data_IF_387839859867
#
_entry.id   IF_387839859867
#
_cell.length_a   1.000
_cell.length_b   1.000
_cell.length_c   1.000
_cell.angle_alpha   90.00
_cell.angle_beta   90.00
_cell.angle_gamma   90.00
#
_symmetry.space_group_name_H-M   'P 1'
#
loop_
_entity.id
_entity.type
_entity.pdbx_description
1 polymer ?
#
# COMPACT_ATOMS: atom_id res chain seq x y z
N UNK A 1 -33.22 -27.29 18.80
CA UNK A 1 -32.50 -26.19 18.20
C UNK A 1 -31.84 -24.68 18.47
N UNK A 2 -30.90 -25.10 19.71
CA UNK A 2 -30.02 -23.75 20.63
C UNK A 2 -28.63 -23.83 20.57
N UNK A 3 -27.88 -24.92 19.56
CA UNK A 3 -26.78 -24.79 20.19
C UNK A 3 -25.86 -23.83 18.91
N UNK A 4 -26.30 -23.42 18.06
CA UNK A 4 -25.58 -22.36 16.43
C UNK A 4 -25.11 -21.26 17.29
N UNK A 5 -26.13 -20.47 17.82
CA UNK A 5 -26.05 -19.10 18.11
C UNK A 5 -25.27 -18.54 18.69
N UNK A 6 -24.98 -19.38 20.08
CA UNK A 6 -24.22 -18.98 20.87
C UNK A 6 -22.16 -19.55 20.50
N UNK A 7 -22.57 -20.42 20.08
CA UNK A 7 -21.29 -20.29 19.16
C UNK A 7 -20.36 -19.29 18.66
N UNK A 8 -21.33 -18.75 17.58
CA UNK A 8 -21.14 -17.67 16.40
C UNK A 8 -21.13 -16.66 16.99
N UNK A 9 -21.85 -16.13 18.19
CA UNK A 9 -21.88 -14.99 18.75
C UNK A 9 -20.02 -15.03 19.85
N UNK A 10 -19.64 -15.84 20.44
CA UNK A 10 -18.28 -15.99 21.11
C UNK A 10 -16.99 -15.94 19.69
N UNK A 11 -17.18 -16.53 18.77
CA UNK A 11 -16.22 -16.05 17.88
C UNK A 11 -16.72 -14.53 17.42
N UNK A 12 -17.03 -14.00 16.72
CA UNK A 12 -16.83 -12.47 16.59
C UNK A 12 -16.51 -11.95 17.90
N UNK A 13 -16.93 -11.82 19.31
CA UNK A 13 -16.24 -11.19 20.16
C UNK A 13 -14.78 -11.44 20.80
N UNK A 14 -14.39 -12.76 20.19
CA UNK A 14 -12.93 -12.99 19.94
C UNK A 14 -12.18 -12.43 19.34
N UNK A 15 -12.47 -12.41 18.12
CA UNK A 15 -12.13 -11.87 16.48
C UNK A 15 -12.06 -10.56 16.95
N UNK A 16 -13.02 -9.77 17.65
CA UNK A 16 -12.77 -8.26 17.79
C UNK A 16 -11.75 -7.91 19.03
N UNK A 17 -12.08 -8.75 19.87
CA UNK A 17 -10.62 -8.75 20.95
C UNK A 17 -9.29 -9.04 20.21
N UNK A 18 -8.94 -9.81 19.49
CA UNK A 18 -8.13 -10.35 18.93
C UNK A 18 -7.67 -8.85 18.13
N UNK A 19 -8.31 -8.32 17.26
CA UNK A 19 -8.21 -7.04 16.32
C UNK A 19 -7.63 -5.70 17.03
N UNK A 20 -9.05 -5.67 18.32
CA UNK A 20 -8.30 -4.58 19.32
C UNK A 20 -6.75 -4.80 19.58
N UNK A 21 -6.55 -5.74 20.20
CA UNK A 21 -5.31 -6.26 21.35
C UNK A 21 -4.01 -6.42 19.74
N UNK A 22 -4.32 -6.62 18.26
CA UNK A 22 -3.31 -6.10 17.20
C UNK A 22 -3.24 -4.73 17.23
N UNK A 23 -4.42 -4.08 16.77
CA UNK A 23 -4.20 -2.54 16.77
C UNK A 23 -3.54 -1.56 18.19
N UNK A 24 -3.42 -2.23 18.92
CA UNK A 24 -2.56 -1.49 20.36
C UNK A 24 -0.94 -1.94 20.12
N UNK A 25 -0.96 -3.36 19.56
CA UNK A 25 0.10 -3.68 19.50
C UNK A 25 1.13 -2.68 18.35
N UNK A 26 0.49 -3.01 16.76
CA UNK A 26 0.99 -2.02 16.31
C UNK A 26 0.99 -0.78 16.47
N UNK A 27 0.06 -0.01 17.18
CA UNK A 27 0.15 1.60 17.70
C UNK A 27 1.71 1.84 18.90
N UNK A 28 1.10 0.56 19.48
CA UNK A 28 2.37 0.98 20.50
C UNK A 28 4.08 0.85 19.70
N UNK A 29 4.24 0.13 18.56
CA UNK A 29 5.25 -0.71 17.70
C UNK A 29 6.07 0.95 16.88
N UNK A 30 4.57 1.52 16.64
CA UNK A 30 4.98 2.44 15.42
C UNK A 30 5.80 3.78 16.32
N UNK A 31 5.07 4.09 17.57
CA UNK A 31 5.37 5.21 18.18
C UNK A 31 6.90 4.82 18.55
N UNK A 32 7.16 3.76 19.50
CA UNK A 32 8.67 3.30 19.54
C UNK A 32 9.72 3.38 19.03
N UNK A 33 9.36 2.74 17.48
CA UNK A 33 10.35 3.39 16.36
C UNK A 33 10.50 4.38 15.99
N UNK A 34 9.18 5.06 15.93
CA UNK A 34 9.14 6.40 15.46
C UNK A 34 10.26 7.10 16.23
N UNK A 35 10.54 6.96 17.91
CA UNK A 35 11.09 7.81 18.75
C UNK A 35 13.00 7.10 19.60
N UNK A 36 12.61 6.08 19.03
CA UNK A 36 13.93 4.87 19.49
C UNK A 36 14.79 4.87 18.31
N UNK A 37 14.31 4.66 17.66
CA UNK A 37 14.56 3.49 16.26
C UNK A 37 13.91 2.25 16.63
N UNK A 38 14.25 1.13 15.31
CA UNK A 38 13.83 -0.26 15.35
C UNK A 38 15.03 -0.87 16.13
N UNK A 39 16.37 -0.73 16.48
CA UNK A 39 17.15 -1.32 17.03
C UNK A 39 17.27 -1.01 18.33
N UNK A 40 16.95 0.00 18.86
CA UNK A 40 16.89 0.59 20.36
C UNK A 40 15.64 -0.05 21.20
N UNK A 41 14.43 -0.33 20.48
CA UNK A 41 13.38 -0.74 20.70
C UNK A 41 13.33 -2.01 20.90
N UNK A 42 12.97 -2.30 21.96
CA UNK A 42 13.12 -4.37 22.54
C UNK A 42 11.36 -4.90 22.61
N UNK A 43 10.77 -5.63 22.95
CA UNK A 43 9.65 -6.32 22.25
C UNK A 43 9.09 -6.40 24.04
N UNK A 44 10.04 -6.32 24.85
CA UNK A 44 9.09 -6.04 26.28
C UNK A 44 8.80 -4.58 26.10
N UNK A 45 9.39 -3.94 25.81
CA UNK A 45 9.48 -2.18 25.80
C UNK A 45 8.14 -2.54 25.05
N UNK A 46 7.48 -3.01 23.52
CA UNK A 46 6.40 -2.84 22.95
C UNK A 46 4.99 -3.55 23.67
N UNK A 47 5.26 -4.54 24.54
CA UNK A 47 4.45 -5.38 25.16
C UNK A 47 3.59 -4.62 26.26
N UNK A 48 4.52 -4.03 26.62
CA UNK A 48 4.52 -3.15 27.82
C UNK A 48 3.45 -1.88 27.67
N UNK A 49 3.88 -1.46 27.08
CA UNK A 49 2.97 -0.22 26.36
C UNK A 49 1.88 -0.50 25.55
N UNK A 50 1.95 -1.45 24.50
CA UNK A 50 0.67 -2.22 24.14
C UNK A 50 -0.09 -2.95 25.46
N UNK A 51 0.40 -2.87 26.73
CA UNK A 51 -0.81 -3.26 28.00
C UNK A 51 -1.03 -4.96 27.65
N UNK A 52 0.11 -6.03 26.92
CA UNK A 52 -0.08 -7.18 26.66
C UNK A 52 0.99 -7.79 27.31
N UNK A 53 1.02 -9.04 27.23
CA UNK A 53 2.44 -10.05 27.66
C UNK A 53 3.05 -10.01 26.07
N UNK A 54 4.67 -10.67 26.64
CA UNK A 54 5.65 -10.63 25.45
C UNK A 54 4.76 -12.16 24.42
N UNK A 55 4.48 -12.74 25.22
CA UNK A 55 3.66 -14.22 24.54
C UNK A 55 2.62 -13.84 23.50
N UNK A 56 1.53 -12.74 23.89
CA UNK A 56 0.58 -12.41 23.21
C UNK A 56 1.32 -11.46 22.19
N UNK A 57 2.57 -10.82 22.26
CA UNK A 57 2.86 -10.12 21.02
C UNK A 57 3.80 -10.87 20.06
N UNK A 58 4.19 -11.90 20.08
CA UNK A 58 4.72 -13.08 19.20
C UNK A 58 3.70 -13.75 18.70
N UNK A 59 2.59 -14.29 19.51
CA UNK A 59 1.38 -14.61 19.15
C UNK A 59 0.81 -13.55 17.72
N UNK A 60 1.05 -12.07 18.17
CA UNK A 60 0.24 -11.66 16.96
C UNK A 60 1.20 -10.88 15.29
N UNK A 61 2.45 -10.98 16.04
CA UNK A 61 3.63 -10.47 15.07
C UNK A 61 4.81 -11.19 14.98
N UNK A 62 4.65 -11.97 15.61
CA UNK A 62 6.39 -12.97 15.66
C UNK A 62 7.56 -12.39 16.06
N UNK A 63 7.70 -11.35 15.59
CA UNK A 63 9.22 -10.58 15.85
C UNK A 63 8.63 -9.11 15.58
N UNK A 64 10.02 -8.55 15.97
CA UNK A 64 10.30 -7.01 15.33
C UNK A 64 9.83 -6.71 13.58
N UNK A 65 10.73 -7.42 12.84
CA UNK A 65 10.78 -7.33 11.73
C UNK A 65 8.94 -8.10 11.65
N UNK A 66 8.20 -8.87 12.13
CA UNK A 66 6.98 -8.84 11.62
C UNK A 66 6.04 -7.67 12.05
N UNK A 67 6.17 -6.67 13.01
CA UNK A 67 5.56 -6.14 13.43
C UNK A 67 5.79 -5.08 12.76
N UNK A 68 7.23 -4.48 12.27
CA UNK A 68 6.75 -3.45 11.24
C UNK A 68 6.53 -3.64 9.38
N UNK A 69 6.57 -5.29 8.88
CA UNK A 69 5.99 -5.63 8.18
C UNK A 69 4.50 -5.45 8.29
N UNK A 70 3.66 -5.99 9.44
CA UNK A 70 2.56 -5.66 9.71
C UNK A 70 2.16 -4.40 9.41
N UNK A 71 2.71 -3.16 10.37
CA UNK A 71 2.92 -1.55 10.36
C UNK A 71 3.14 -1.13 8.53
N UNK A 72 3.49 -1.52 7.75
CA UNK A 72 3.68 -1.67 6.46
C UNK A 72 2.48 -2.00 5.67
N UNK A 73 1.90 -3.13 5.79
CA UNK A 73 0.78 -3.33 5.07
C UNK A 73 -0.73 -2.63 5.76
N UNK A 74 -0.47 -2.35 7.01
CA UNK A 74 -1.70 -1.68 7.10
C UNK A 74 -1.59 -0.46 7.14
N UNK A 75 -0.61 0.37 6.74
CA UNK A 75 -0.24 1.25 5.87
C UNK A 75 -0.79 1.58 4.52
N UNK A 76 -0.05 0.80 3.79
CA UNK A 76 -0.06 0.37 2.37
C UNK A 76 -1.79 0.25 2.21
N UNK A 77 -2.44 -1.07 2.77
CA UNK A 77 -3.17 -1.23 2.30
C UNK A 77 -4.52 -1.12 3.33
N UNK A 78 -4.39 0.10 3.92
CA UNK A 78 -6.16 0.75 4.18
C UNK A 78 -7.00 0.99 3.39
N UNK A 79 -8.11 1.18 4.63
CA UNK A 79 -9.35 1.87 3.63
C UNK A 79 -9.29 2.45 2.54
N UNK A 80 -8.79 3.54 2.36
CA UNK A 80 -8.19 4.43 1.00
C UNK A 80 -8.19 3.49 -0.28
N UNK A 81 -6.93 2.44 0.77
CA UNK A 81 -6.21 1.72 -0.81
C UNK A 81 -7.55 0.68 -0.75
N UNK A 82 -8.35 0.11 -0.56
CA UNK A 82 -9.22 -0.72 -0.92
C UNK A 82 -10.41 -0.36 -1.15
N UNK A 83 -10.85 1.15 -1.39
CA UNK A 83 -11.89 1.69 -1.40
C UNK A 83 -11.35 2.24 -3.28
N UNK A 84 -10.25 2.38 -3.39
CA UNK A 84 -9.39 2.78 -4.92
C UNK A 84 -9.11 1.56 -5.39
N UNK A 85 -9.31 0.38 -5.31
CA UNK A 85 -8.98 -1.03 -5.96
C UNK A 85 -10.69 -1.39 -6.03
N UNK A 86 -11.40 -1.02 -5.51
CA UNK A 86 -13.02 -1.39 -5.72
C UNK A 86 -13.03 -0.60 -6.59
N UNK A 87 -13.10 0.83 -6.92
CA UNK A 87 -13.15 1.71 -8.00
C UNK A 87 -12.41 0.88 -8.90
N UNK A 88 -11.33 1.06 -9.12
CA UNK A 88 -10.28 0.30 -10.06
C UNK A 88 -11.18 -0.67 -10.60
N UNK A 89 -11.66 -2.15 -9.65
CA UNK A 89 -12.33 -3.35 -9.94
C UNK A 89 -13.50 -3.23 -11.12
N UNK A 90 -13.96 -2.19 -10.53
CA UNK A 90 -15.03 -1.96 -11.26
C UNK A 90 -15.40 -1.03 -12.67
N UNK A 91 -13.86 -0.55 -13.23
CA UNK A 91 -13.79 -0.10 -14.17
C UNK A 91 -13.83 -1.18 -15.28
N UNK A 92 -14.48 -1.39 -16.44
CA UNK A 92 -14.59 -2.20 -17.61
C UNK A 92 -13.60 -1.63 -18.97
N UNK A 93 -13.55 -0.23 -19.27
CA UNK A 93 -12.25 0.50 -20.06
C UNK A 93 -11.19 0.38 -19.73
N UNK A 94 -9.86 -0.24 -20.31
CA UNK A 94 -8.68 -0.37 -20.00
C UNK A 94 -8.14 1.07 -20.06
N UNK A 95 -8.84 2.29 -20.67
CA UNK A 95 -8.42 3.06 -20.84
C UNK A 95 -8.43 3.96 -19.37
N UNK A 96 -9.43 4.00 -18.64
CA UNK A 96 -10.31 4.39 -17.48
C UNK A 96 -9.45 3.43 -16.17
N UNK A 97 -9.21 2.27 -16.70
CA UNK A 97 -8.27 1.42 -15.79
C UNK A 97 -6.75 2.12 -15.75
N UNK A 98 -6.32 2.40 -16.72
CA UNK A 98 -5.10 3.36 -16.50
C UNK A 98 -4.99 4.57 -16.04
N UNK A 99 -6.17 5.14 -15.95
CA UNK A 99 -6.52 6.81 -14.89
C UNK A 99 -7.02 6.26 -13.40
N UNK A 100 -7.45 5.59 -13.14
CA UNK A 100 -7.67 4.79 -11.82
C UNK A 100 -6.55 4.15 -10.72
N UNK A 101 -5.59 4.09 -11.74
CA UNK A 101 -3.92 3.71 -11.30
C UNK A 101 -3.51 4.83 -10.43
N UNK A 102 -3.61 6.09 -10.46
CA UNK A 102 -3.49 7.31 -10.03
C UNK A 102 -4.21 7.27 -8.50
N UNK A 103 -5.64 7.19 -8.21
CA UNK A 103 -6.15 6.80 -7.23
C UNK A 103 -5.63 5.62 -6.44
N UNK A 104 -5.17 3.91 -6.63
CA UNK A 104 -4.28 3.45 -6.29
C UNK A 104 -3.26 4.03 -5.62
N UNK A 105 -2.19 4.67 -6.24
CA UNK A 105 -1.11 5.23 -6.14
C UNK A 105 -1.15 6.56 -5.40
N UNK A 106 -2.25 7.21 -5.20
CA UNK A 106 -2.17 8.32 -4.03
C UNK A 106 -2.69 7.66 -2.76
N UNK A 107 -3.94 6.31 -2.72
CA UNK A 107 -4.06 5.68 -1.20
C UNK A 107 -2.70 4.90 -0.88
N UNK A 108 -2.16 4.85 -1.55
CA UNK A 108 -0.75 4.13 -1.00
C UNK A 108 0.06 4.89 -0.18
N UNK A 109 0.49 6.15 -1.06
CA UNK A 109 1.69 7.15 -0.32
C UNK A 109 0.72 7.88 0.84
N UNK A 110 -0.57 8.41 0.73
CA UNK A 110 -1.60 9.32 1.51
C UNK A 110 -1.44 8.61 2.69
N UNK A 111 -1.27 7.20 2.97
CA UNK A 111 -1.86 6.10 4.16
C UNK A 111 0.03 6.40 4.84
N UNK A 112 1.16 6.96 3.82
CA UNK A 112 2.40 6.77 4.77
C UNK A 112 2.87 8.20 5.20
N UNK A 113 2.84 7.89 6.74
CA UNK A 113 2.77 8.98 7.42
C UNK A 113 4.35 9.72 7.62
N UNK A 114 5.19 10.43 8.21
CA UNK A 114 6.08 10.84 8.32
C UNK A 114 6.82 10.06 9.12
N UNK A 115 6.69 9.28 9.81
CA UNK A 115 7.37 7.95 11.01
C UNK A 115 7.32 6.85 10.36
N UNK A 116 6.73 6.28 9.13
CA UNK A 116 6.56 5.12 8.73
C UNK A 116 7.59 5.32 7.59
N UNK A 117 7.91 6.79 6.91
CA UNK A 117 8.27 7.29 5.61
C UNK A 117 9.53 6.84 6.36
N UNK A 118 10.45 7.72 7.43
CA UNK A 118 11.30 7.54 8.02
C UNK A 118 11.69 5.88 8.81
N UNK A 119 11.09 5.14 8.98
CA UNK A 119 11.24 3.65 9.28
C UNK A 119 11.73 2.77 7.95
N UNK A 120 10.97 3.22 6.69
CA UNK A 120 11.27 2.92 5.48
C UNK A 120 12.66 2.74 4.99
N UNK A 121 13.22 4.30 5.72
CA UNK A 121 14.61 4.45 5.23
C UNK A 121 15.76 3.77 6.07
N UNK A 122 15.34 3.87 6.89
CA UNK A 122 15.70 3.24 7.99
C UNK A 122 16.10 1.26 7.99
N UNK A 123 15.09 1.08 7.45
CA UNK A 123 14.88 -0.48 6.84
C UNK A 123 15.65 -0.96 6.16
N UNK A 124 16.28 0.10 4.67
CA UNK A 124 16.80 0.06 3.98
C UNK A 124 17.99 -1.05 4.52
N UNK A 125 18.57 -0.89 5.65
CA UNK A 125 19.67 -2.18 6.16
C UNK A 125 19.28 -3.29 6.55
N UNK A 126 17.42 -3.39 6.67
CA UNK A 126 17.48 -5.04 7.52
C UNK A 126 17.08 -5.80 6.61
N UNK A 127 17.47 -6.89 5.84
CA UNK A 127 17.36 -8.20 4.90
C UNK A 127 16.21 -8.26 4.78
N UNK A 128 15.22 -8.77 6.03
CA UNK A 128 13.43 -9.19 6.29
C UNK A 128 13.12 -8.32 5.67
N UNK A 129 13.49 -6.89 5.84
CA UNK A 129 12.27 -5.95 5.15
C UNK A 129 12.21 -5.73 3.66
N UNK A 130 13.82 -5.63 3.27
CA UNK A 130 14.50 -5.63 1.42
C UNK A 130 13.65 -6.79 1.14
N UNK A 131 13.45 -8.06 1.71
CA UNK A 131 12.88 -9.14 1.19
C UNK A 131 10.67 -9.03 0.91
N UNK A 132 10.54 -8.34 2.31
CA UNK A 132 9.56 -8.00 2.10
C UNK A 132 8.87 -6.88 0.92
N UNK A 133 9.76 -5.77 0.98
CA UNK A 133 9.36 -4.54 -0.18
C UNK A 133 9.76 -5.35 -1.61
N UNK A 134 10.89 -6.12 -1.89
CA UNK A 134 10.79 -6.57 -3.04
C UNK A 134 9.57 -7.69 -3.76
N UNK A 135 8.72 -8.62 -2.32
CA UNK A 135 7.68 -9.26 -2.99
C UNK A 135 6.29 -7.97 -2.74
N UNK A 136 6.56 -7.34 -2.66
CA UNK A 136 5.23 -6.02 -2.64
C UNK A 136 5.67 -5.51 -3.72
N UNK A 137 6.88 -5.17 -4.34
CA UNK A 137 7.02 -4.78 -5.13
C UNK A 137 7.08 -5.71 -6.66
N UNK A 138 6.83 -7.22 -6.69
CA UNK A 138 6.58 -7.81 -7.49
C UNK A 138 5.23 -8.08 -7.32
N UNK A 139 4.36 -7.99 -6.98
CA UNK A 139 2.81 -7.80 -6.76
C UNK A 139 2.51 -6.49 -7.34
N UNK A 140 2.93 -5.56 -7.32
CA UNK A 140 2.70 -4.07 -7.71
C UNK A 140 3.08 -4.26 -8.94
N UNK A 141 4.00 -5.19 -9.50
CA UNK A 141 4.88 -5.27 -10.78
C UNK A 141 3.47 -5.75 -11.90
N UNK A 142 2.91 -7.46 -11.03
CA UNK A 142 1.93 -8.12 -11.77
C UNK A 142 0.64 -7.52 -12.21
N UNK A 143 0.07 -6.70 -10.83
CA UNK A 143 -1.04 -6.07 -11.10
C UNK A 143 -0.53 -4.90 -12.10
N UNK A 144 0.15 -3.99 -12.62
CA UNK A 144 0.54 -2.80 -12.77
C UNK A 144 0.37 -3.86 -14.82
N UNK A 145 0.97 -4.54 -14.76
CA UNK A 145 1.56 -5.99 -15.97
C UNK A 145 -0.10 -6.10 -17.16
N UNK A 146 -0.85 -6.40 -16.02
CA UNK A 146 -2.55 -7.14 -16.29
C UNK A 146 -2.90 -6.31 -16.63
N UNK A 147 -3.03 -4.73 -16.26
CA UNK A 147 -3.17 -3.37 -17.02
C UNK A 147 -2.55 -2.90 -18.27
N UNK A 148 -1.54 -3.17 -18.44
CA UNK A 148 -0.98 -2.77 -19.71
C UNK A 148 -1.65 -3.78 -20.99
N UNK A 149 -1.12 -5.16 -19.92
CA UNK A 149 -1.94 -6.35 -20.80
C UNK A 149 -3.20 -6.22 -21.83
N UNK A 150 -4.12 -5.78 -20.52
CA UNK A 150 -5.48 -5.37 -20.83
C UNK A 150 -5.40 -3.95 -21.96
N UNK A 151 -4.97 -3.55 -21.98
CA UNK A 151 -4.88 -2.55 -22.64
C UNK A 151 -4.35 -2.01 -23.72
N UNK A 152 -3.67 -3.22 -24.39
CA UNK A 152 -2.37 -3.68 -25.42
C UNK A 152 -4.06 -4.70 -26.35
N UNK A 153 -4.46 -6.09 -25.79
CA UNK A 153 -5.74 -6.26 -26.06
C UNK A 153 -6.55 -5.88 -26.82
N UNK A 154 -6.64 -5.01 -25.94
CA UNK A 154 -8.20 -3.70 -26.40
C UNK A 154 -7.40 -2.99 -27.45
N UNK A 155 -6.38 -3.09 -28.00
CA UNK A 155 -5.50 -1.67 -29.19
C UNK A 155 -6.37 -0.81 -28.45
N UNK A 156 -6.05 0.05 -27.49
CA UNK A 156 -6.22 1.15 -26.81
C UNK A 156 -5.15 2.03 -26.35
N UNK A 157 -4.02 0.99 -26.73
CA UNK A 157 -2.16 1.60 -26.29
C UNK A 157 -2.22 2.56 -27.13
N UNK A 158 -1.32 3.48 -26.99
CA UNK A 158 -0.53 4.94 -27.60
C UNK A 158 0.58 4.24 -28.96
N UNK A 159 0.33 4.37 -30.10
CA UNK A 159 0.56 3.90 -31.51
C UNK A 159 2.02 4.35 -31.20
N UNK A 160 2.50 3.39 -31.53
CA UNK A 160 4.09 3.22 -31.52
C UNK A 160 4.94 2.75 -30.25
N UNK A 161 4.21 2.71 -29.35
CA UNK A 161 4.12 2.42 -27.81
C UNK A 161 4.78 0.79 -27.45
N UNK A 162 5.46 -0.15 -27.23
CA UNK A 162 5.37 -1.38 -26.80
C UNK A 162 5.16 -1.64 -25.39
N UNK A 163 4.41 -3.02 -25.25
CA UNK A 163 4.24 -3.16 -23.69
C UNK A 163 5.56 -2.86 -23.03
N UNK A 164 6.75 -3.19 -23.26
CA UNK A 164 7.96 -3.15 -22.36
C UNK A 164 7.99 -1.42 -21.65
N UNK A 165 8.06 -0.63 -22.37
CA UNK A 165 7.89 0.62 -22.43
C UNK A 165 6.50 0.98 -21.69
N UNK A 166 5.65 0.63 -22.11
CA UNK A 166 4.61 1.22 -21.19
C UNK A 166 4.65 0.57 -19.85
N UNK A 167 5.15 -0.48 -19.67
CA UNK A 167 5.34 -1.11 -18.22
C UNK A 167 6.26 -0.46 -17.47
N UNK A 168 7.26 0.17 -17.97
CA UNK A 168 8.46 0.90 -17.49
C UNK A 168 8.13 2.24 -17.07
N UNK A 169 6.74 2.78 -18.04
CA UNK A 169 6.57 4.25 -18.18
C UNK A 169 5.50 4.32 -17.08
N UNK A 170 4.52 3.15 -16.37
CA UNK A 170 3.24 2.64 -15.90
C UNK A 170 4.30 3.04 -13.86
N UNK A 171 5.48 2.15 -14.72
CA UNK A 171 6.02 1.47 -13.11
C UNK A 171 6.76 3.49 -12.11
N UNK A 172 7.74 3.49 -13.09
CA UNK A 172 8.11 4.94 -12.83
C UNK A 172 7.29 6.27 -12.41
N UNK A 173 6.00 6.34 -13.49
CA UNK A 173 5.13 7.55 -13.09
C UNK A 173 3.99 7.12 -11.39
N UNK A 174 4.01 6.10 -11.23
CA UNK A 174 3.24 5.63 -9.78
C UNK A 174 4.24 5.24 -8.52
N UNK A 175 5.51 5.28 -8.78
CA UNK A 175 6.35 5.17 -7.96
C UNK A 175 6.19 6.31 -6.90
N UNK A 176 7.06 6.29 -5.53
CA UNK A 176 6.55 5.79 -4.34
C UNK A 176 8.07 7.58 -4.85
N UNK A 177 8.73 7.80 -5.18
CA UNK A 177 10.02 8.53 -5.36
C UNK A 177 8.74 9.82 -6.09
N UNK A 178 8.46 10.06 -7.44
CA UNK A 178 7.51 10.99 -7.73
C UNK A 178 6.48 11.29 -7.14
N UNK A 179 5.68 10.53 -6.67
CA UNK A 179 4.98 11.09 -5.10
C UNK A 179 5.83 12.31 -4.28
N UNK A 180 7.00 11.64 -3.50
CA UNK A 180 7.51 11.99 -2.46
C UNK A 180 8.32 13.27 -3.32
N UNK A 181 8.93 13.37 -4.25
CA UNK A 181 8.87 14.61 -4.96
C UNK A 181 7.89 15.89 -5.71
N UNK A 182 7.02 15.12 -5.79
CA UNK A 182 5.96 16.31 -6.08
C UNK A 182 5.24 16.90 -4.71
N UNK A 183 4.53 15.77 -3.86
CA UNK A 183 3.91 16.16 -2.94
C UNK A 183 5.07 16.93 -1.60
N UNK A 184 6.14 16.16 -1.06
CA UNK A 184 6.81 16.78 -0.06
C UNK A 184 8.09 17.84 -0.39
N UNK A 185 8.75 17.17 -1.69
CA UNK A 185 9.53 18.20 -1.89
C UNK A 185 8.77 19.32 -2.64
N UNK A 186 8.17 19.23 -3.44
CA UNK A 186 7.72 20.51 -4.36
C UNK A 186 6.26 21.69 -3.79
N UNK A 187 5.54 20.37 -2.29
CA UNK A 187 4.58 21.16 -1.90
C UNK A 187 3.48 21.48 -2.78
N UNK A 188 2.83 20.25 -3.88
CA UNK A 188 1.51 19.69 -4.33
C UNK A 188 1.03 19.24 -3.44
N UNK A 189 -0.43 19.58 -3.12
CA UNK A 189 -1.43 19.00 -2.68
C UNK A 189 -1.83 17.57 -2.95
N UNK A 190 -2.16 16.27 -2.27
CA UNK A 190 -2.31 15.06 -3.05
C UNK A 190 -3.59 15.38 -4.20
N UNK A 191 -4.19 15.97 -3.99
CA UNK A 191 -5.07 16.05 -4.93
C UNK A 191 -4.74 16.54 -6.36
N UNK A 192 -3.95 17.48 -6.48
CA UNK A 192 -3.25 18.36 -7.62
C UNK A 192 -2.14 16.96 -8.06
N UNK A 193 -1.66 15.77 -7.44
CA UNK A 193 -0.92 15.21 -7.67
C UNK A 193 -1.67 13.67 -8.77
N UNK A 194 -2.76 13.61 -8.16
CA UNK A 194 -3.39 12.76 -8.56
C UNK A 194 -4.49 13.07 -9.50
N UNK A 195 -4.62 14.31 -9.76
CA UNK A 195 -5.15 14.77 -11.37
C UNK A 195 -4.15 14.82 -12.28
N UNK A 196 -2.81 15.08 -12.09
CA UNK A 196 -1.76 15.14 -12.84
C UNK A 196 -1.21 13.37 -13.42
N UNK A 197 -1.39 12.86 -12.09
CA UNK A 197 -1.18 11.38 -12.53
C UNK A 197 -2.06 10.92 -13.46
N UNK A 198 -3.03 11.33 -13.02
CA UNK A 198 -4.45 10.63 -14.17
C UNK A 198 -4.16 11.10 -15.64
N UNK A 199 -4.09 12.34 -15.89
CA UNK A 199 -4.02 12.92 -17.35
C UNK A 199 -2.76 12.14 -17.69
N UNK A 200 -1.82 12.58 -17.03
CA UNK A 200 0.11 12.02 -17.60
C UNK A 200 0.09 10.27 -17.65
N UNK A 201 -0.94 9.67 -17.10
CA UNK A 201 -0.89 8.12 -17.34
C UNK A 201 -1.64 7.88 -18.30
N UNK A 202 -3.23 8.70 -19.21
CA UNK A 202 -3.64 8.48 -20.05
C UNK A 202 -3.30 9.26 -21.44
N UNK A 203 -1.94 10.56 -21.14
CA UNK A 203 -1.51 10.84 -22.27
C UNK A 203 -0.12 9.89 -22.97
N UNK A 204 0.70 9.22 -21.97
CA UNK A 204 1.59 9.00 -22.02
C UNK A 204 1.34 7.06 -22.29
N UNK A 205 0.51 6.54 -22.16
CA UNK A 205 0.06 5.08 -22.58
C UNK A 205 -1.22 4.75 -23.34
N UNK A 206 -1.70 5.95 -23.74
CA UNK A 206 -3.41 5.57 -24.49
C UNK A 206 -3.85 6.14 -25.84
N UNK A 207 -4.40 5.99 -26.40
CA UNK A 207 -5.18 6.46 -27.61
C UNK A 207 -6.12 7.23 -27.47
N UNK A 208 -5.93 8.18 -25.87
CA UNK A 208 -7.29 8.54 -25.53
C UNK A 208 -7.46 10.46 -26.43
N UNK A 209 -6.74 10.60 -26.88
CA UNK A 209 -5.71 11.95 -27.68
C UNK A 209 -6.21 12.32 -28.31
N UNK A 210 -5.82 10.98 -29.46
CA UNK A 210 -5.98 11.04 -31.03
C UNK A 210 -7.25 10.92 -31.22
N UNK A 211 -8.03 10.46 -30.48
CA UNK A 211 -9.67 10.44 -30.83
C UNK A 211 -10.77 11.68 -30.23
N UNK A 212 -9.51 12.75 -29.80
CA UNK A 212 -10.20 13.84 -29.59
C UNK A 212 -10.16 15.04 -31.12
N UNK A 213 -9.28 14.39 -32.15
CA UNK A 213 -9.16 15.15 -32.86
C UNK A 213 -9.43 14.82 -33.73
#
# INVERSE_FOLDING_TARGET
MQGSVKRKYKSNSRDAGALRTRAKVLEAGRYLFSRKGIDNTTIAQIAERAGVSEATFYAMVKSKAGLLQALFRDAIFGPRFEQAQQRLAGATDPVERIALTAHVARAIYDGESADLSLLMKASAFSPELRKTQRRLDQLRRKMQSDRIDALFRAGRARPGLDKETAGSVLWMLTSRDVYHKLVHESGWSPDKFQEWLEHTLVESLTDAIQRRT
#
